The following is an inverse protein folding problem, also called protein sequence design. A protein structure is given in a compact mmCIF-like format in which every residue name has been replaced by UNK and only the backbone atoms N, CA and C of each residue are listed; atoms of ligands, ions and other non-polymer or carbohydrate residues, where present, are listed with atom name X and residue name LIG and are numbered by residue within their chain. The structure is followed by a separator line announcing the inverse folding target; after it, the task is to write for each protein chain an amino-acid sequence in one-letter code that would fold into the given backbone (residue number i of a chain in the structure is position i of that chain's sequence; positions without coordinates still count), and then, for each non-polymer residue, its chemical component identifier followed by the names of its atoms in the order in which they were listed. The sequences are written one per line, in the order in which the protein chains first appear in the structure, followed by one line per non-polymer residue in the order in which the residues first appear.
data_IF_778487777272
#
_entry.id   IF_778487777272
#
_cell.length_a   1.000
_cell.length_b   1.000
_cell.length_c   1.000
_cell.angle_alpha   90.00
_cell.angle_beta   90.00
_cell.angle_gamma   90.00
#
_symmetry.space_group_name_H-M   'P 1'
#
loop_
_entity.id
_entity.type
_entity.pdbx_description
1 polymer ?
#
# COMPACT_ATOMS: atom_id res chain seq x y z
N UNK A 1 -15.59 10.37 3.46
CA UNK A 1 -14.38 9.88 2.60
C UNK A 1 -14.58 8.51 3.07
N UNK A 2 -14.80 7.64 1.66
CA UNK A 2 -15.28 6.33 1.61
C UNK A 2 -14.19 5.36 0.67
N UNK A 3 -14.21 4.17 1.15
CA UNK A 3 -13.67 3.13 0.68
C UNK A 3 -14.02 1.86 0.63
N UNK A 4 -13.26 0.50 0.24
CA UNK A 4 -14.44 -0.49 0.16
C UNK A 4 -13.39 -1.57 1.04
N UNK A 5 -14.07 -2.60 1.64
CA UNK A 5 -13.16 -3.67 1.84
C UNK A 5 -12.56 -5.02 0.89
N UNK A 6 -11.52 -4.42 0.92
CA UNK A 6 -10.49 -5.84 -0.23
C UNK A 6 -11.49 -7.02 -0.38
N UNK A 7 -11.09 -7.00 -1.98
CA UNK A 7 -11.78 -8.62 -2.62
C UNK A 7 -10.81 -8.34 -3.27
N UNK A 8 -10.44 -10.35 -3.54
CA UNK A 8 -9.51 -11.27 -3.53
C UNK A 8 -9.44 -11.67 -5.22
N UNK A 9 -10.70 -11.15 -5.80
CA UNK A 9 -10.97 -11.75 -6.91
C UNK A 9 -11.08 -10.96 -8.06
N UNK A 10 -11.05 -10.37 -9.06
CA UNK A 10 -10.41 -9.42 -9.98
C UNK A 10 -10.63 -9.66 -11.48
N UNK A 11 -10.85 -10.80 -11.66
CA UNK A 11 -10.68 -11.65 -12.94
C UNK A 11 -12.13 -12.56 -12.83
N UNK A 12 -13.16 -12.17 -14.05
CA UNK A 12 -13.97 -12.95 -14.19
C UNK A 12 -13.56 -13.06 -16.04
N UNK A 13 -13.97 -14.54 -17.00
CA UNK A 13 -13.71 -14.88 -17.80
C UNK A 13 -12.37 -14.14 -18.05
N UNK A 14 -12.62 -12.84 -19.25
CA UNK A 14 -12.06 -11.69 -20.16
C UNK A 14 -12.16 -10.56 -19.30
N UNK A 15 -12.70 -10.27 -18.42
CA UNK A 15 -12.52 -8.98 -17.11
C UNK A 15 -11.87 -9.48 -16.41
N UNK A 16 -11.60 -8.33 -16.19
CA UNK A 16 -10.36 -7.34 -15.16
C UNK A 16 -10.94 -6.23 -14.35
N UNK A 17 -10.72 -6.09 -13.36
CA UNK A 17 -11.28 -4.74 -12.47
C UNK A 17 -9.79 -4.31 -12.57
N UNK A 18 -10.01 -2.84 -12.52
CA UNK A 18 -8.23 -1.89 -12.19
C UNK A 18 -8.79 -0.87 -11.93
N UNK A 19 -7.74 -0.53 -10.89
CA UNK A 19 -8.26 1.09 -10.08
C UNK A 19 -9.31 0.90 -9.12
N UNK A 20 -9.75 2.39 -8.77
CA UNK A 20 -10.65 2.25 -7.93
C UNK A 20 -12.19 0.86 -8.22
N UNK A 21 -12.29 1.00 -9.36
CA UNK A 21 -13.30 -0.55 -9.76
C UNK A 21 -12.92 -1.85 -8.82
N UNK A 22 -11.84 -1.68 -8.47
CA UNK A 22 -11.21 -3.23 -7.69
C UNK A 22 -10.50 -2.82 -6.38
N UNK A 23 -9.66 -1.36 -6.27
CA UNK A 23 -9.35 -0.98 -4.87
C UNK A 23 -9.56 0.48 -4.25
N UNK A 24 -10.53 0.72 -3.89
CA UNK A 24 -10.50 2.04 -3.70
C UNK A 24 -10.25 2.76 -2.37
N UNK A 25 -8.91 3.40 -2.65
CA UNK A 25 -8.59 3.38 -0.18
C UNK A 25 -8.90 4.77 -0.37
N UNK A 26 -9.16 5.29 1.23
CA UNK A 26 -8.74 6.69 1.70
C UNK A 26 -7.36 6.88 1.05
N UNK A 27 -7.53 8.46 1.34
CA UNK A 27 -6.67 8.96 0.24
C UNK A 27 -5.05 9.34 1.41
N UNK A 28 -5.55 8.47 2.56
CA UNK A 28 -4.07 9.21 3.41
C UNK A 28 -2.59 8.91 3.45
N UNK A 29 -2.08 7.94 2.40
CA UNK A 29 -0.85 7.49 2.14
C UNK A 29 -0.75 8.10 1.00
N UNK A 30 -1.64 8.89 -0.29
CA UNK A 30 -1.83 8.93 -1.67
C UNK A 30 -1.47 8.51 -2.52
N UNK A 31 -1.97 6.99 -2.66
CA UNK A 31 -1.68 6.11 -3.85
C UNK A 31 -2.52 5.62 -4.51
N UNK A 32 -3.55 5.56 -4.77
CA UNK A 32 -5.34 5.71 -5.20
C UNK A 32 -4.68 5.55 -6.72
N UNK A 33 -4.30 6.44 -7.29
CA UNK A 33 -4.16 6.95 -8.62
C UNK A 33 -2.74 6.56 -8.52
N UNK A 34 -2.12 6.12 -7.99
CA UNK A 34 -0.63 5.29 -8.39
C UNK A 34 -0.37 3.70 -8.36
N UNK A 35 -1.76 3.14 -7.88
CA UNK A 35 -2.03 1.74 -7.71
C UNK A 35 -2.85 1.34 -9.16
N UNK A 36 -3.74 2.60 -9.37
CA UNK A 36 -4.18 2.51 -11.11
C UNK A 36 -3.50 2.53 -11.95
N UNK A 37 -1.76 3.21 -12.01
CA UNK A 37 -1.26 3.13 -13.04
C UNK A 37 -0.52 1.93 -12.81
N UNK A 38 0.26 1.16 -11.58
CA UNK A 38 0.65 0.55 -11.76
C UNK A 38 0.04 -0.90 -11.94
N UNK A 39 -1.26 -1.19 -11.67
CA UNK A 39 -1.99 -1.91 -12.22
C UNK A 39 -2.09 -2.17 -14.21
N UNK A 40 -1.93 -1.40 -14.68
CA UNK A 40 -1.98 -0.54 -16.14
C UNK A 40 -0.54 -0.99 -16.64
N UNK A 41 0.78 -1.20 -15.74
CA UNK A 41 1.52 -1.32 -15.91
C UNK A 41 2.21 -3.05 -15.79
N UNK A 42 1.46 -3.37 -14.64
CA UNK A 42 1.61 -4.87 -14.64
C UNK A 42 0.93 -5.86 -15.23
N UNK A 43 -0.49 -5.59 -15.57
CA UNK A 43 -1.23 -6.16 -16.59
C UNK A 43 -0.21 -6.26 -18.06
N UNK A 44 0.44 -4.69 -18.23
CA UNK A 44 0.84 -5.07 -19.89
C UNK A 44 1.92 -5.87 -19.67
N UNK A 45 3.00 -5.91 -19.03
CA UNK A 45 4.05 -7.15 -18.24
C UNK A 45 3.40 -8.04 -19.01
N UNK A 46 2.15 -8.80 -18.02
CA UNK A 46 2.39 -10.15 -18.38
C UNK A 46 1.39 -10.09 -19.97
N UNK A 47 1.09 -9.21 -20.28
CA UNK A 47 0.20 -9.54 -21.41
C UNK A 47 1.31 -9.65 -22.89
N UNK A 48 2.43 -8.23 -22.56
CA UNK A 48 3.51 -8.88 -23.29
C UNK A 48 4.46 -10.37 -23.36
N UNK A 49 4.35 -10.84 -22.07
CA UNK A 49 5.48 -11.97 -21.74
C UNK A 49 4.18 -12.90 -22.63
N UNK A 50 3.39 -12.70 -22.49
CA UNK A 50 1.78 -14.58 -23.27
C UNK A 50 1.61 -13.96 -24.20
N UNK A 51 2.25 -13.25 -25.43
CA UNK A 51 2.22 -12.97 -26.20
C UNK A 51 3.08 -13.57 -27.56
N UNK A 52 2.46 -14.29 -28.45
CA UNK A 52 3.17 -15.07 -29.50
C UNK A 52 3.66 -14.48 -30.64
N UNK A 53 4.99 -14.84 -30.98
CA UNK A 53 5.48 -14.19 -32.41
C UNK A 53 4.19 -13.32 -33.47
N UNK A 54 3.19 -14.55 -33.60
CA UNK A 54 2.17 -14.16 -34.37
C UNK A 54 1.62 -12.78 -34.10
N UNK A 55 1.08 -12.38 -32.80
CA UNK A 55 1.06 -11.50 -31.82
C UNK A 55 -0.21 -11.87 -30.92
N UNK A 56 -0.42 -13.03 -31.17
CA UNK A 56 -1.58 -13.90 -30.14
C UNK A 56 -1.27 -13.35 -29.10
N UNK A 57 -2.11 -13.45 -28.10
CA UNK A 57 -1.82 -13.18 -26.41
C UNK A 57 -2.83 -14.21 -25.89
N UNK A 58 -2.06 -15.19 -24.87
CA UNK A 58 -2.48 -16.12 -23.80
C UNK A 58 -2.93 -15.48 -23.02
N UNK A 59 -4.60 -14.67 -22.87
CA UNK A 59 -5.49 -14.09 -22.39
C UNK A 59 -5.31 -14.26 -20.85
N UNK A 60 -5.88 -16.03 -21.02
CA UNK A 60 -6.07 -17.02 -19.07
C UNK A 60 -5.01 -16.80 -19.06
N UNK A 61 -3.93 -16.87 -19.47
CA UNK A 61 -2.27 -16.97 -18.53
C UNK A 61 -2.27 -15.36 -17.99
N UNK A 62 -2.21 -14.40 -18.88
CA UNK A 62 -1.69 -13.01 -18.77
C UNK A 62 -2.68 -12.95 -17.53
N UNK A 63 -4.12 -12.65 -17.45
CA UNK A 63 -5.25 -11.86 -16.69
C UNK A 63 -4.87 -12.69 -15.25
N UNK A 64 -4.85 -13.92 -15.11
CA UNK A 64 -4.39 -15.01 -14.13
C UNK A 64 -2.96 -14.60 -13.47
N UNK A 65 -2.09 -14.20 -13.91
CA UNK A 65 -0.92 -13.79 -13.37
C UNK A 65 -1.04 -12.56 -12.85
N UNK A 66 -1.75 -11.67 -13.87
CA UNK A 66 -2.04 -10.40 -12.97
C UNK A 66 -2.93 -10.20 -11.69
N UNK A 67 -4.21 -10.97 -11.24
CA UNK A 67 -4.77 -11.40 -10.41
C UNK A 67 -4.00 -12.29 -9.17
N UNK A 68 -2.62 -13.25 -9.93
CA UNK A 68 -1.75 -13.12 -8.78
C UNK A 68 -1.39 -12.27 -7.61
N UNK A 69 -1.04 -10.93 -8.23
CA UNK A 69 0.05 -10.22 -7.65
C UNK A 69 -0.90 -9.10 -6.91
N UNK A 70 -1.54 -8.45 -8.02
CA UNK A 70 -2.53 -6.81 -7.96
C UNK A 70 -3.01 -6.90 -6.29
N UNK A 71 -4.08 -8.37 -6.17
CA UNK A 71 -5.01 -8.16 -5.08
C UNK A 71 -4.20 -7.54 -3.49
N UNK A 72 -3.23 -8.59 -3.58
CA UNK A 72 -2.61 -8.33 -2.38
C UNK A 72 -1.67 -7.70 -1.83
N UNK A 73 -0.99 -6.52 -2.84
CA UNK A 73 -0.59 -5.40 -3.09
C UNK A 73 -1.61 -4.69 -2.84
N UNK A 74 -2.64 -3.94 -3.26
CA UNK A 74 -3.63 -3.10 -3.01
C UNK A 74 -4.38 -3.21 -2.06
N UNK A 75 -4.66 -4.37 -1.22
CA UNK A 75 -5.18 -4.99 0.10
C UNK A 75 -4.36 -4.44 1.06
N UNK A 76 -3.07 -4.54 0.80
CA UNK A 76 -2.33 -3.68 2.08
C UNK A 76 -2.13 -2.18 2.52
N UNK A 77 -2.44 -1.70 0.71
CA UNK A 77 -2.39 -0.14 0.74
C UNK A 77 -3.45 0.40 1.49
N UNK A 78 -4.60 -0.25 0.75
CA UNK A 78 -6.25 0.26 1.49
C UNK A 78 -6.18 -0.20 3.41
N UNK A 79 -5.66 -1.18 3.98
CA UNK A 79 -5.58 -1.12 5.11
C UNK A 79 -5.12 -0.38 5.97
N UNK A 80 -3.96 -0.41 5.14
CA UNK A 80 -2.73 0.16 5.55
C UNK A 80 -3.09 2.06 5.73
N UNK A 81 -3.45 2.17 4.65
CA UNK A 81 -4.33 3.86 4.30
C UNK A 81 -5.29 4.10 5.24
N UNK A 82 -6.11 2.96 5.98
CA UNK A 82 -7.30 3.32 7.16
C UNK A 82 -6.49 3.54 8.31
N UNK A 83 -5.40 2.57 8.72
CA UNK A 83 -4.27 2.86 9.94
C UNK A 83 -4.08 3.91 9.86
N UNK A 84 -3.06 4.30 8.88
CA UNK A 84 -2.94 5.78 8.81
C UNK A 84 -3.81 7.35 9.21
N UNK A 85 -4.90 6.78 8.89
CA UNK A 85 -5.84 8.02 9.27
C UNK A 85 -6.50 7.90 10.33
N UNK A 86 -6.27 6.35 11.17
CA UNK A 86 -6.57 6.71 12.40
C UNK A 86 -5.63 7.16 13.11
N UNK A 87 -4.45 7.17 12.78
CA UNK A 87 -2.80 7.36 13.16
C UNK A 87 -2.91 9.10 13.72
N UNK A 88 -3.42 9.46 12.39
CA UNK A 88 -3.10 10.58 12.01
C UNK A 88 -4.27 11.64 13.38
N UNK A 89 -5.34 11.16 13.36
CA UNK A 89 -6.65 11.77 14.24
C UNK A 89 -6.83 11.29 15.39
N UNK A 90 -5.28 10.49 15.88
CA UNK A 90 -5.12 10.48 17.47
C UNK A 90 -5.49 11.24 18.67
N UNK A 91 -6.33 11.66 19.74
CA UNK A 91 -6.50 12.52 20.08
C UNK A 91 -5.70 11.90 22.23
N UNK A 92 -5.68 13.43 22.62
CA UNK A 92 -5.33 12.60 24.52
C UNK A 92 -4.25 11.86 24.39
N UNK A 93 -3.92 10.93 25.45
CA UNK A 93 -2.58 10.20 25.65
C UNK A 93 -1.80 9.70 24.56
N UNK A 94 -2.95 9.17 23.65
CA UNK A 94 -2.26 8.43 22.31
C UNK A 94 -1.72 9.07 21.13
N UNK A 95 -2.71 10.81 21.36
CA UNK A 95 -1.58 11.64 20.50
C UNK A 95 -0.30 11.80 20.75
N UNK A 96 -0.21 11.86 22.37
CA UNK A 96 0.88 12.64 22.84
C UNK A 96 1.97 11.08 22.72
N UNK A 97 1.66 10.04 22.65
CA UNK A 97 2.52 9.19 22.19
C UNK A 97 2.96 8.71 21.13
N UNK A 98 1.82 8.60 19.78
CA UNK A 98 2.30 8.99 18.43
C UNK A 98 3.32 10.37 18.43
N UNK A 99 3.16 10.92 19.03
CA UNK A 99 4.19 12.63 19.07
C UNK A 99 5.01 12.07 19.21
N UNK A 100 5.79 11.57 20.04
CA UNK A 100 6.70 11.19 20.67
C UNK A 100 7.61 10.51 20.11
N UNK A 101 6.72 8.65 19.52
CA UNK A 101 7.43 8.13 18.48
C UNK A 101 7.62 8.79 17.21
N UNK A 102 6.82 9.36 16.34
CA UNK A 102 7.27 9.89 15.41
C UNK A 102 8.61 10.86 15.46
N UNK A 103 8.69 11.85 16.55
CA UNK A 103 9.36 12.89 16.91
C UNK A 103 11.25 12.08 16.96
N UNK A 104 11.16 10.66 17.74
CA UNK A 104 11.97 9.74 18.16
C UNK A 104 12.31 8.73 16.74
N UNK A 105 12.26 8.66 16.02
CA UNK A 105 11.84 7.84 14.81
C UNK A 105 13.33 8.28 14.41
N UNK A 106 14.65 7.33 13.66
CA UNK A 106 15.45 7.73 12.70
C UNK A 106 14.85 8.20 11.07
N UNK A 107 14.73 9.21 10.77
CA UNK A 107 14.61 9.73 9.48
C UNK A 107 15.50 9.00 8.82
N UNK A 108 16.34 8.29 8.62
CA UNK A 108 17.07 7.58 7.62
C UNK A 108 16.64 5.74 8.08
N UNK A 109 15.62 5.82 8.81
CA UNK A 109 15.04 4.72 9.13
C UNK A 109 13.64 4.27 7.50
N UNK A 110 14.10 3.62 6.35
CA UNK A 110 13.30 3.62 5.48
C UNK A 110 12.10 1.78 5.26
N UNK A 111 12.24 1.37 6.23
CA UNK A 111 11.36 0.51 6.70
C UNK A 111 9.94 0.34 6.49
N UNK A 112 9.22 1.59 7.31
CA UNK A 112 7.81 2.00 7.16
C UNK A 112 7.51 2.02 5.62
N UNK A 113 8.45 2.54 4.84
CA UNK A 113 8.04 3.02 3.32
C UNK A 113 8.28 2.16 2.69
N UNK A 114 9.31 1.63 2.50
CA UNK A 114 9.92 0.77 1.46
C UNK A 114 9.05 -0.44 0.94
N UNK A 115 8.25 -1.13 1.67
CA UNK A 115 7.19 -1.97 1.09
C UNK A 115 6.11 -1.31 0.09
N UNK A 116 6.01 0.66 0.11
CA UNK A 116 4.72 1.14 -0.41
C UNK A 116 5.98 1.86 -1.73
N UNK A 117 7.18 2.09 -1.17
CA UNK A 117 7.73 3.21 -2.61
C UNK A 117 8.95 2.09 -2.96
N UNK A 118 9.14 1.05 -3.38
CA UNK A 118 9.97 0.11 -3.74
C UNK A 118 9.56 -0.61 -4.83
N UNK A 119 9.96 -1.07 -6.02
CA UNK A 119 9.71 -2.08 -7.15
C UNK A 119 8.49 -2.78 -7.18
N UNK A 120 7.46 -2.38 -8.33
CA UNK A 120 6.76 -2.65 -8.28
C UNK A 120 6.55 -4.48 -8.63
N UNK A 121 5.79 -5.18 -7.58
CA UNK A 121 5.50 -6.45 -7.92
C UNK A 121 5.44 -7.02 -8.89
N UNK A 122 5.71 -7.72 -10.00
CA UNK A 122 4.89 -8.50 -10.52
C UNK A 122 5.10 -10.26 -10.97
N UNK A 123 5.62 -10.96 -9.68
CA UNK A 123 5.45 -11.92 -9.06
C UNK A 123 5.04 -11.81 -7.47
N UNK A 124 4.01 -13.12 -7.40
CA UNK A 124 4.07 -12.89 -5.81
C UNK A 124 5.04 -12.81 -4.76
N UNK A 125 6.23 -13.75 -5.16
CA UNK A 125 7.27 -13.86 -4.91
C UNK A 125 8.40 -12.59 -4.83
N UNK A 126 7.82 -11.61 -5.60
CA UNK A 126 8.89 -10.28 -5.14
C UNK A 126 7.57 -9.13 -4.31
N UNK A 127 6.99 -9.57 -4.09
CA UNK A 127 5.95 -8.47 -3.20
C UNK A 127 6.62 -8.46 -1.78
N UNK A 128 7.22 -6.90 -1.48
CA UNK A 128 7.71 -6.63 -0.35
C UNK A 128 7.16 -7.27 0.89
N UNK A 129 8.20 -7.56 2.00
CA UNK A 129 7.93 -7.16 3.23
C UNK A 129 6.95 -6.08 4.10
N UNK A 130 6.10 -5.90 4.82
CA UNK A 130 5.91 -5.23 5.28
C UNK A 130 6.56 -4.85 6.72
N UNK A 131 6.52 -3.22 6.72
CA UNK A 131 7.21 -2.56 7.96
C UNK A 131 6.53 -3.60 9.41
N UNK A 132 7.13 -3.72 10.57
CA UNK A 132 7.02 -4.31 11.99
C UNK A 132 6.22 -3.00 12.38
N UNK A 133 4.97 -2.86 13.24
CA UNK A 133 4.34 -1.83 13.74
C UNK A 133 5.28 -1.35 15.30
N UNK A 134 4.87 -0.24 15.21
CA UNK A 134 5.30 0.14 16.47
C UNK A 134 4.26 0.33 17.76
N UNK A 135 3.77 -0.38 18.40
CA UNK A 135 2.67 -0.44 20.03
C UNK A 135 2.34 1.29 20.02
N UNK A 136 1.93 1.97 20.01
CA UNK A 136 1.51 3.13 21.34
C UNK A 136 1.94 3.33 22.17
N UNK A 137 1.79 2.29 23.03
CA UNK A 137 2.04 2.23 24.68
C UNK A 137 3.35 2.02 24.97
N UNK A 138 4.53 1.83 23.63
CA UNK A 138 5.99 2.14 23.75
C UNK A 138 6.41 3.09 24.30
N UNK A 139 5.29 4.20 23.95
CA UNK A 139 6.28 5.69 24.49
C UNK A 139 5.32 5.94 25.42
N UNK A 140 5.95 7.08 26.43
CA UNK A 140 5.50 7.36 27.69
C UNK A 140 4.13 8.34 27.19
N UNK A 141 3.23 8.52 28.23
CA UNK A 141 2.16 9.21 28.42
C UNK A 141 2.72 10.47 28.86
N UNK A 142 2.75 11.73 28.49
CA UNK A 142 2.29 13.10 28.89
C UNK A 142 4.19 14.01 28.59
N UNK A 143 4.29 13.59 27.41
CA UNK A 143 5.40 14.14 26.60
C UNK A 143 5.37 15.56 26.45
N UNK A 144 6.11 16.15 27.61
CA UNK A 144 6.41 17.54 27.69
C UNK A 144 7.60 17.83 26.67
N UNK A 145 6.83 18.50 25.55
CA UNK A 145 8.01 18.84 24.57
C UNK A 145 9.42 19.64 25.45
N UNK A 146 10.54 18.97 24.99
CA UNK A 146 11.61 20.10 25.61
C UNK A 146 11.01 21.68 25.12
N UNK A 147 11.43 22.27 26.00
CA UNK A 147 11.41 24.10 24.96
C UNK A 147 12.28 23.73 24.31
N UNK A 148 11.63 24.32 22.75
CA UNK A 148 13.08 24.92 21.81
C UNK A 148 14.12 25.68 22.69
N UNK A 149 15.34 24.82 22.97
CA UNK A 149 16.32 26.12 22.88
C UNK A 149 16.82 27.22 22.04
N UNK A 150 16.10 28.55 21.59
CA UNK A 150 17.04 28.86 20.90
C UNK A 150 18.25 29.23 20.78
N UNK A 151 18.81 29.06 19.27
CA UNK A 151 20.01 29.39 19.07
C UNK A 151 20.03 29.94 17.73
#
# INVERSE_FOLDING_TARGET
MFDRDPVMTWVHGRIALLGDSAHPPLQYIAQGAIMAIEDGWVLGEHVARNRAEDGTVDWSTALAAYEAVRPEHCRRVLTTSRKWGELWHLDGVAREQRNALLRARDTYDYSFTDWLYGPTALTPGQEPEMFTPIPLDSAPAGGAVPAAEAA
#
